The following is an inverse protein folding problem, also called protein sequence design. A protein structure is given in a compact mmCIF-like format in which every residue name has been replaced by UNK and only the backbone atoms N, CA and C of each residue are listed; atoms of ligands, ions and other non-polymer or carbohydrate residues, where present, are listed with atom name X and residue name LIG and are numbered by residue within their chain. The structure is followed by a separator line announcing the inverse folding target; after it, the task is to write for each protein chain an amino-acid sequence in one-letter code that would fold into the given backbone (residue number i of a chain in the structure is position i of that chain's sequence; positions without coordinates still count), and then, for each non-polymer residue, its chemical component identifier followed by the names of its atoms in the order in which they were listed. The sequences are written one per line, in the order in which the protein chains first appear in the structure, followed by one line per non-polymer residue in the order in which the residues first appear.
data_IF_423533235664
#
_entry.id   IF_423533235664
#
_cell.length_a   1.000
_cell.length_b   1.000
_cell.length_c   1.000
_cell.angle_alpha   90.00
_cell.angle_beta   90.00
_cell.angle_gamma   90.00
#
_symmetry.space_group_name_H-M   'P 1'
#
loop_
_entity.id
_entity.type
_entity.pdbx_description
1 polymer ?
#
# COMPACT_ATOMS: atom_id res chain seq x y z
N UNK A 1 22.49 -12.54 12.16
CA UNK A 1 22.16 -12.11 10.82
C UNK A 1 21.05 -11.07 10.38
N UNK A 2 21.09 -10.11 9.46
CA UNK A 2 19.76 -9.48 9.57
C UNK A 2 18.23 -9.85 9.42
N UNK A 3 17.15 -9.84 9.95
CA UNK A 3 16.16 -10.50 9.25
C UNK A 3 15.85 -10.45 7.87
N UNK A 4 15.01 -11.80 7.50
CA UNK A 4 14.76 -12.00 6.00
C UNK A 4 13.97 -11.11 5.87
N UNK A 5 12.47 -10.75 6.48
CA UNK A 5 11.38 -10.45 6.02
C UNK A 5 11.35 -8.90 6.62
N UNK A 6 11.14 -8.24 6.27
CA UNK A 6 11.02 -6.73 6.41
C UNK A 6 9.49 -6.36 6.45
N UNK A 7 9.07 -5.13 6.02
CA UNK A 7 7.94 -4.60 7.10
C UNK A 7 7.01 -5.17 6.02
N UNK A 8 7.17 -5.32 4.58
CA UNK A 8 6.08 -5.60 3.52
C UNK A 8 7.14 -7.12 3.08
N UNK A 9 7.25 -8.37 3.96
CA UNK A 9 7.92 -9.40 3.11
C UNK A 9 9.13 -9.23 2.73
N UNK A 10 9.76 -10.10 1.69
CA UNK A 10 11.27 -10.28 1.24
C UNK A 10 11.06 -9.49 0.21
N UNK A 11 12.31 -8.12 -0.04
CA UNK A 11 12.05 -7.28 -0.45
C UNK A 11 13.48 -6.93 -1.51
N UNK A 12 13.92 -7.45 -2.54
CA UNK A 12 14.93 -6.59 -2.53
C UNK A 12 15.31 -6.86 -4.51
N UNK A 13 16.98 -5.92 -4.79
CA UNK A 13 17.16 -6.10 -6.07
C UNK A 13 17.10 -7.43 -6.49
N UNK A 14 16.70 -8.10 -7.45
CA UNK A 14 16.30 -9.50 -8.21
C UNK A 14 18.10 -10.22 -8.88
N UNK A 15 18.14 -11.61 -8.95
CA UNK A 15 19.89 -11.45 -8.38
C UNK A 15 20.95 -11.10 -7.93
N UNK A 16 20.74 -10.19 -7.13
CA UNK A 16 21.84 -9.60 -5.82
C UNK A 16 20.98 -10.58 -4.48
N UNK A 17 19.93 -9.82 -4.32
CA UNK A 17 19.64 -10.72 -3.10
C UNK A 17 18.42 -11.27 -3.03
N UNK A 18 17.55 -10.65 -3.85
CA UNK A 18 15.83 -12.11 -3.95
C UNK A 18 16.25 -12.71 -5.59
N UNK A 19 16.88 -13.91 -4.83
CA UNK A 19 17.08 -15.00 -6.42
C UNK A 19 16.06 -15.90 -6.58
N UNK A 20 16.36 -16.58 -7.24
CA UNK A 20 15.19 -17.93 -8.22
C UNK A 20 15.48 -18.90 -6.85
N UNK A 21 16.33 -18.98 -6.48
CA UNK A 21 17.23 -20.12 -5.45
C UNK A 21 16.21 -19.82 -3.59
N UNK A 22 16.09 -18.28 -3.88
CA UNK A 22 15.81 -17.74 -2.34
C UNK A 22 13.99 -17.84 -2.71
N UNK A 23 13.84 -17.65 -3.37
CA UNK A 23 12.34 -17.80 -4.03
C UNK A 23 12.12 -18.97 -3.90
N UNK A 24 12.45 -20.32 -4.76
CA UNK A 24 12.58 -21.87 -3.81
C UNK A 24 12.45 -21.93 -2.38
N UNK A 25 13.28 -21.82 -1.71
CA UNK A 25 13.61 -21.89 -0.13
C UNK A 25 12.70 -21.37 0.62
N UNK A 26 11.71 -20.15 0.19
CA UNK A 26 10.09 -19.19 0.31
C UNK A 26 8.98 -20.31 0.06
N UNK A 27 9.31 -20.95 -0.92
CA UNK A 27 7.85 -21.60 -1.26
C UNK A 27 8.16 -22.99 -0.80
N UNK A 28 9.23 -23.08 -0.43
CA UNK A 28 9.54 -24.71 0.98
C UNK A 28 9.17 -24.41 1.95
N UNK A 29 9.62 -23.36 2.73
CA UNK A 29 9.14 -22.84 3.95
C UNK A 29 7.74 -22.23 4.14
N UNK A 30 7.08 -22.35 3.57
CA UNK A 30 5.50 -21.73 3.43
C UNK A 30 4.76 -22.82 3.16
N UNK A 31 4.97 -23.91 2.00
CA UNK A 31 4.66 -25.27 1.77
C UNK A 31 4.49 -26.20 3.20
N UNK A 32 5.62 -25.80 3.85
CA UNK A 32 6.53 -27.08 5.14
C UNK A 32 5.23 -26.04 6.35
N UNK A 33 5.04 -25.18 6.37
CA UNK A 33 4.57 -24.13 7.60
C UNK A 33 3.10 -24.39 7.49
N UNK A 34 2.21 -24.40 6.39
CA UNK A 34 0.93 -24.55 5.61
C UNK A 34 0.73 -26.13 6.01
N UNK A 35 1.56 -26.73 5.99
CA UNK A 35 1.49 -28.53 5.73
C UNK A 35 1.48 -29.17 6.66
N UNK A 36 1.46 -28.22 8.03
CA UNK A 36 0.87 -28.40 9.41
C UNK A 36 -0.19 -28.90 9.50
N UNK A 37 -0.90 -28.12 8.93
CA UNK A 37 -1.96 -28.27 9.02
C UNK A 37 -3.25 -28.98 8.43
N UNK A 38 -2.41 -29.06 7.21
CA UNK A 38 -3.62 -29.68 6.54
C UNK A 38 -1.99 -30.23 4.91
N UNK A 39 -2.92 -31.37 4.66
CA UNK A 39 -1.39 -32.12 4.35
C UNK A 39 -1.30 -31.75 3.10
N UNK A 40 -2.51 -31.06 1.69
CA UNK A 40 -1.93 -30.49 0.52
C UNK A 40 -2.80 -29.13 0.86
N UNK A 41 -1.84 -27.80 1.09
CA UNK A 41 -2.29 -26.85 1.29
C UNK A 41 -2.56 -26.18 0.09
N UNK A 42 -3.13 -25.64 -0.16
CA UNK A 42 -3.17 -24.85 -1.91
C UNK A 42 -2.97 -23.46 -1.26
N UNK A 43 -1.92 -22.67 -2.24
CA UNK A 43 -1.43 -21.22 -2.49
C UNK A 43 -1.95 -20.67 -3.77
N UNK A 44 -2.49 -19.71 -3.54
CA UNK A 44 -3.16 -18.45 -4.68
C UNK A 44 -1.73 -17.64 -4.78
N UNK A 45 -1.13 -17.60 -6.11
CA UNK A 45 0.19 -16.73 -6.62
C UNK A 45 -0.38 -15.90 -7.67
N UNK A 46 -0.23 -14.54 -7.28
CA UNK A 46 -0.39 -13.15 -8.02
C UNK A 46 1.05 -12.72 -8.39
N UNK A 47 1.13 -11.98 -9.31
CA UNK A 47 1.97 -10.97 -9.59
C UNK A 47 1.85 -10.01 -10.26
N UNK A 48 2.72 -8.48 -10.15
CA UNK A 48 2.79 -7.62 -11.13
C UNK A 48 3.70 -7.53 -12.15
N UNK A 49 3.99 -6.87 -12.80
CA UNK A 49 4.29 -7.17 -14.61
C UNK A 49 5.51 -6.86 -14.61
N UNK A 50 6.20 -6.75 -13.89
CA UNK A 50 7.78 -6.55 -13.59
C UNK A 50 8.51 -8.17 -14.45
N UNK A 51 10.01 -7.95 -15.60
CA UNK A 51 10.20 -9.07 -16.14
C UNK A 51 10.78 -10.27 -15.19
N UNK A 52 10.85 -9.82 -14.15
CA UNK A 52 11.34 -10.94 -12.96
C UNK A 52 10.36 -11.64 -12.71
N UNK A 53 9.13 -11.31 -12.42
CA UNK A 53 8.20 -11.54 -12.12
C UNK A 53 7.29 -13.50 -12.08
N UNK A 54 7.94 -13.70 -14.02
CA UNK A 54 7.32 -15.01 -14.06
C UNK A 54 8.41 -16.01 -13.48
N UNK A 55 9.93 -15.61 -13.22
CA UNK A 55 11.07 -16.50 -13.02
C UNK A 55 10.14 -16.54 -11.40
N UNK A 56 10.48 -15.75 -11.05
CA UNK A 56 10.63 -16.14 -9.32
C UNK A 56 9.12 -16.77 -9.03
N UNK A 57 7.81 -16.58 -9.82
CA UNK A 57 6.74 -17.18 -9.42
C UNK A 57 6.87 -18.70 -9.37
N UNK A 58 7.93 -19.22 -10.73
CA UNK A 58 8.31 -20.65 -11.28
C UNK A 58 8.68 -21.31 -9.92
N UNK A 59 9.90 -20.50 -9.45
CA UNK A 59 10.52 -20.59 -8.50
C UNK A 59 10.28 -20.96 -7.35
N UNK A 60 9.00 -20.16 -6.90
CA UNK A 60 8.23 -20.45 -5.45
C UNK A 60 7.49 -21.42 -5.88
N UNK A 61 6.42 -21.12 -6.73
CA UNK A 61 5.84 -22.37 -6.88
C UNK A 61 6.21 -23.83 -7.19
N UNK A 62 7.68 -23.88 -7.66
CA UNK A 62 8.06 -25.41 -7.60
C UNK A 62 9.14 -25.68 -6.28
N UNK A 63 9.14 -24.95 -5.40
CA UNK A 63 9.41 -24.59 -4.17
C UNK A 63 7.79 -25.31 -3.27
N UNK A 64 6.98 -24.58 -3.30
CA UNK A 64 6.16 -25.44 -2.76
C UNK A 64 5.50 -26.54 -3.09
N UNK A 65 5.21 -27.37 -4.27
CA UNK A 65 4.91 -28.17 -4.91
C UNK A 65 6.09 -29.11 -4.17
N UNK A 66 7.10 -28.43 -4.07
CA UNK A 66 8.34 -30.08 -3.82
C UNK A 66 8.18 -30.08 -2.37
N UNK A 67 7.28 -29.84 -1.15
CA UNK A 67 7.01 -30.50 -0.70
C UNK A 67 5.49 -30.70 0.07
N UNK A 68 5.02 -30.66 -1.30
CA UNK A 68 3.60 -31.29 -0.74
C UNK A 68 2.19 -29.86 -1.63
N UNK A 69 2.45 -29.11 -1.18
CA UNK A 69 1.84 -28.22 -1.38
C UNK A 69 1.16 -27.99 -2.65
N UNK A 70 -0.05 -27.82 -3.19
CA UNK A 70 -0.75 -27.13 -3.97
C UNK A 70 -0.64 -25.63 -4.37
N UNK A 71 -0.76 -25.17 -6.00
CA UNK A 71 -0.24 -24.02 -6.65
C UNK A 71 -1.49 -23.62 -7.46
N UNK A 72 -2.37 -22.60 -6.99
CA UNK A 72 -2.96 -21.96 -8.05
C UNK A 72 -2.29 -20.75 -8.31
N UNK A 73 -2.07 -20.32 -9.99
CA UNK A 73 -1.15 -19.47 -10.68
C UNK A 73 -2.41 -18.29 -11.05
N UNK A 74 -2.48 -17.21 -10.78
CA UNK A 74 -3.28 -16.40 -11.32
C UNK A 74 -3.23 -15.39 -11.99
N UNK A 75 -1.43 -15.16 -12.28
CA UNK A 75 -0.70 -14.36 -13.18
C UNK A 75 -1.25 -13.24 -12.72
N UNK A 76 -0.88 -11.85 -13.81
CA UNK A 76 -1.08 -10.53 -13.32
C UNK A 76 -2.15 -10.18 -13.14
N UNK A 77 -1.84 -9.87 -11.40
CA UNK A 77 -3.39 -9.33 -10.54
C UNK A 77 -2.92 -8.57 -9.91
N UNK A 78 -3.79 -7.33 -8.90
CA UNK A 78 -3.22 -6.70 -8.09
C UNK A 78 -3.02 -7.29 -6.64
N UNK A 79 -2.30 -6.81 -5.84
CA UNK A 79 -1.59 -7.18 -4.23
C UNK A 79 -3.38 -7.41 -3.56
N UNK A 80 -4.37 -6.47 -3.89
CA UNK A 80 -5.58 -6.87 -2.89
C UNK A 80 -6.80 -7.76 -3.68
N UNK A 81 -6.08 -7.80 -5.01
CA UNK A 81 -6.80 -8.84 -5.38
C UNK A 81 -6.96 -10.71 -4.81
N UNK A 82 -5.32 -10.84 -4.72
CA UNK A 82 -4.67 -11.84 -3.93
C UNK A 82 -5.55 -11.61 -2.35
N UNK A 83 -5.30 -11.17 -2.03
CA UNK A 83 -5.67 -10.92 -0.36
C UNK A 83 -7.59 -11.26 -0.74
N UNK A 84 -8.19 -10.95 -1.55
CA UNK A 84 -9.58 -11.28 -1.39
C UNK A 84 -9.73 -12.50 -2.02
N UNK A 85 -9.09 -13.15 -2.90
CA UNK A 85 -9.50 -14.14 -3.35
C UNK A 85 -8.78 -15.69 -2.84
N UNK A 86 -7.68 -15.13 -1.71
CA UNK A 86 -7.45 -16.24 -0.84
C UNK A 86 -8.63 -16.38 0.28
N UNK A 87 -9.66 -15.77 0.12
CA UNK A 87 -10.22 -15.62 1.57
C UNK A 87 -11.70 -16.20 0.85
N UNK A 88 -12.33 -15.90 -0.26
CA UNK A 88 -13.54 -15.90 -1.04
C UNK A 88 -13.26 -17.06 -1.43
N UNK A 89 -12.10 -18.08 -2.19
CA UNK A 89 -11.97 -19.31 -3.16
C UNK A 89 -11.61 -19.84 -1.58
N UNK A 90 -11.70 -20.23 -0.48
CA UNK A 90 -11.02 -20.97 0.81
C UNK A 90 -9.43 -21.48 0.29
N UNK A 91 -8.93 -20.65 -0.48
CA UNK A 91 -7.09 -20.85 -0.48
C UNK A 91 -7.10 -20.93 1.09
N UNK A 92 -5.74 -21.48 1.25
CA UNK A 92 -5.01 -21.57 2.50
C UNK A 92 -4.07 -20.86 2.77
N UNK A 93 -3.68 -20.27 1.86
CA UNK A 93 -2.19 -19.21 1.61
C UNK A 93 -2.42 -18.31 0.52
N UNK A 94 -1.86 -17.63 0.44
CA UNK A 94 -1.80 -16.38 -1.06
C UNK A 94 -0.18 -15.97 -1.09
N UNK A 95 0.25 -15.76 -2.16
CA UNK A 95 1.31 -15.14 -2.14
C UNK A 95 1.11 -13.88 -3.73
N UNK A 96 2.15 -12.70 -3.21
CA UNK A 96 2.24 -12.19 -3.98
C UNK A 96 3.66 -11.64 -4.55
N UNK A 97 3.95 -11.60 -5.91
CA UNK A 97 5.45 -11.60 -6.32
C UNK A 97 5.71 -9.60 -6.85
N UNK A 98 5.51 -9.60 -6.10
CA UNK A 98 5.66 -7.51 -6.14
C UNK A 98 6.66 -6.86 -5.46
N UNK A 99 6.85 -5.83 -5.96
CA UNK A 99 7.71 -4.52 -4.87
C UNK A 99 7.00 -3.51 -5.13
N UNK A 100 5.60 -3.31 -5.16
CA UNK A 100 5.07 -2.40 -5.29
C UNK A 100 5.50 -1.21 -6.43
N UNK A 101 5.50 0.17 -5.53
CA UNK A 101 6.54 1.21 -6.20
C UNK A 101 7.54 1.54 -6.33
N UNK A 102 8.74 0.77 -6.10
CA UNK A 102 10.03 0.47 -6.35
C UNK A 102 10.19 0.05 -8.12
N UNK A 103 11.20 0.75 -8.72
CA UNK A 103 11.71 0.57 -9.48
C UNK A 103 11.53 -0.74 -10.24
N UNK A 104 11.82 -1.07 -11.94
CA UNK A 104 11.45 -2.48 -11.66
C UNK A 104 12.89 -3.54 -11.55
N UNK A 105 14.00 -3.53 -10.91
CA UNK A 105 15.28 -3.71 -10.66
C UNK A 105 14.65 -4.40 -9.47
N UNK A 106 13.92 -4.04 -8.51
CA UNK A 106 13.59 -4.92 -7.83
C UNK A 106 12.25 -5.61 -7.53
N UNK A 107 11.96 -6.64 -6.46
CA UNK A 107 11.01 -7.29 -6.76
C UNK A 107 10.95 -7.83 -4.71
N UNK A 108 9.45 -8.31 -4.76
CA UNK A 108 9.33 -8.53 -3.79
C UNK A 108 8.58 -9.78 -3.57
N UNK A 109 8.01 -11.00 -2.13
CA UNK A 109 7.52 -11.84 -2.06
C UNK A 109 6.77 -11.61 -0.69
N UNK A 110 5.14 -11.43 -0.70
CA UNK A 110 4.60 -11.26 0.25
C UNK A 110 3.69 -12.33 0.79
N UNK A 111 3.73 -13.18 1.40
CA UNK A 111 2.55 -14.27 1.81
C UNK A 111 1.08 -13.58 2.89
N UNK A 112 0.31 -14.22 2.61
CA UNK A 112 -0.81 -14.10 3.13
C UNK A 112 -1.67 -15.42 3.26
N UNK A 113 -2.36 -14.92 4.83
CA UNK A 113 -2.74 -16.10 5.35
C UNK A 113 -4.75 -16.61 4.77
N UNK A 114 -4.95 -17.70 5.23
CA UNK A 114 -6.46 -18.21 4.84
C UNK A 114 -7.38 -17.04 4.68
N UNK A 115 -7.50 -15.98 5.73
CA UNK A 115 -8.45 -15.15 5.91
C UNK A 115 -8.02 -13.89 5.02
N UNK A 116 -6.63 -13.70 4.52
CA UNK A 116 -6.26 -12.89 3.28
C UNK A 116 -5.68 -11.67 4.35
N UNK A 117 -5.20 -12.07 5.58
CA UNK A 117 -4.04 -10.96 5.95
C UNK A 117 -2.50 -11.12 5.60
N UNK A 118 -1.89 -10.46 5.92
CA UNK A 118 -0.17 -10.50 5.68
C UNK A 118 0.10 -11.36 6.81
N UNK A 119 0.84 -12.14 6.97
CA UNK A 119 1.40 -13.15 7.99
C UNK A 119 2.30 -11.77 9.21
N UNK A 120 1.52 -12.50 10.51
CA UNK A 120 2.58 -12.26 12.08
C UNK A 120 4.06 -12.57 11.82
N UNK A 121 4.87 -11.49 12.43
CA UNK A 121 5.95 -11.40 12.73
C UNK A 121 7.02 -13.00 12.94
N UNK A 122 5.58 -13.48 14.07
CA UNK A 122 6.44 -14.65 15.04
C UNK A 122 5.74 -15.92 13.42
N UNK A 123 5.06 -15.67 12.74
CA UNK A 123 5.38 -16.75 11.67
C UNK A 123 6.33 -16.63 10.33
N UNK A 124 6.54 -15.21 9.86
CA UNK A 124 7.56 -14.98 9.40
C UNK A 124 9.08 -15.34 9.54
N UNK A 125 9.18 -15.47 11.15
CA UNK A 125 10.14 -15.15 11.46
C UNK A 125 10.73 -17.25 11.47
N UNK A 126 8.99 -17.59 11.73
CA UNK A 126 9.51 -19.22 11.44
C UNK A 126 9.47 -19.55 9.80
N UNK A 127 9.04 -18.64 9.05
CA UNK A 127 9.49 -19.14 8.07
C UNK A 127 10.68 -19.22 7.38
N UNK A 128 11.46 -18.20 7.93
CA UNK A 128 13.13 -17.83 7.87
C UNK A 128 13.73 -18.54 8.43
N UNK A 129 13.31 -19.35 9.36
CA UNK A 129 13.87 -20.71 10.04
C UNK A 129 14.21 -21.78 8.82
N UNK A 130 12.72 -21.86 8.45
CA UNK A 130 12.37 -22.86 7.36
C UNK A 130 13.35 -22.98 6.08
N UNK A 131 13.42 -21.65 5.52
CA UNK A 131 14.33 -21.21 4.42
C UNK A 131 15.67 -21.65 4.87
N UNK A 132 15.92 -21.26 5.85
CA UNK A 132 17.85 -22.24 6.45
C UNK A 132 17.22 -23.91 6.33
N UNK A 133 16.24 -23.80 6.94
CA UNK A 133 16.83 -25.70 7.07
C UNK A 133 16.38 -26.23 5.33
N UNK A 134 15.67 -25.36 4.75
CA UNK A 134 15.40 -25.84 3.23
C UNK A 134 16.98 -25.63 2.27
N UNK A 135 17.74 -24.43 2.72
CA UNK A 135 19.00 -24.47 2.22
C UNK A 135 19.84 -25.34 2.56
N UNK A 136 19.90 -26.32 3.85
CA UNK A 136 20.27 -27.45 4.05
C UNK A 136 19.96 -28.75 3.56
N UNK A 137 19.28 -29.10 3.06
CA UNK A 137 18.28 -29.80 2.94
C UNK A 137 17.40 -30.77 3.47
N UNK A 138 17.23 -30.21 5.09
CA UNK A 138 16.80 -30.59 5.84
C UNK A 138 15.19 -30.51 5.80
N UNK A 139 14.39 -30.21 5.21
CA UNK A 139 13.23 -30.17 5.49
C UNK A 139 12.59 -31.63 3.62
N UNK A 140 11.19 -32.02 4.42
CA UNK A 140 10.98 -32.99 3.58
C UNK A 140 10.99 -33.05 2.10
N UNK A 141 11.08 -33.73 1.22
CA UNK A 141 10.54 -34.53 -0.03
C UNK A 141 9.77 -35.24 -0.53
N UNK A 142 8.09 -35.34 -0.22
CA UNK A 142 7.57 -36.35 -0.41
C UNK A 142 7.88 -36.36 -2.14
N UNK A 143 7.14 -37.72 -2.31
CA UNK A 143 7.64 -38.65 -3.16
C UNK A 143 6.04 -38.92 -4.31
N UNK A 144 5.71 -39.19 -5.39
CA UNK A 144 4.91 -40.14 -6.17
C UNK A 144 3.54 -38.82 -6.04
N UNK A 145 2.54 -39.20 -4.72
CA UNK A 145 1.14 -39.08 -4.93
C UNK A 145 0.96 -37.27 -3.86
N UNK A 146 2.64 -37.35 -3.21
CA UNK A 146 2.62 -36.71 -2.07
C UNK A 146 3.44 -35.40 -2.67
N UNK A 147 3.54 -35.15 -3.99
CA UNK A 147 3.83 -34.25 -4.84
C UNK A 147 2.99 -32.96 -5.19
N UNK A 148 2.90 -31.67 -4.93
CA UNK A 148 1.79 -30.45 -4.99
C UNK A 148 1.39 -30.77 -6.42
N UNK A 149 0.67 -30.00 -6.72
CA UNK A 149 0.28 -29.74 -8.37
C UNK A 149 0.38 -28.15 -8.40
N UNK A 150 0.39 -27.68 -10.04
CA UNK A 150 0.43 -26.27 -9.91
C UNK A 150 -0.65 -26.42 -11.60
N UNK A 151 -1.53 -25.58 -11.17
CA UNK A 151 -2.91 -25.04 -11.81
C UNK A 151 -2.83 -23.54 -12.26
N UNK A 152 -3.46 -23.35 -13.37
CA UNK A 152 -3.45 -22.14 -14.14
C UNK A 152 -4.99 -21.68 -14.40
N UNK A 153 -5.11 -20.47 -13.24
CA UNK A 153 -6.53 -19.63 -13.46
C UNK A 153 -6.81 -18.23 -13.93
N UNK A 154 -6.71 -18.09 -15.06
CA UNK A 154 -6.55 -16.55 -15.51
C UNK A 154 -8.22 -15.88 -15.43
N UNK A 155 -9.30 -16.64 -14.47
CA UNK A 155 -10.88 -16.02 -14.10
C UNK A 155 -10.49 -15.45 -13.33
N UNK A 156 -9.82 -15.88 -12.48
CA UNK A 156 -9.31 -14.90 -10.84
C UNK A 156 -9.52 -13.48 -10.97
N UNK A 157 -8.83 -12.68 -11.66
CA UNK A 157 -8.84 -11.15 -12.43
C UNK A 157 -9.77 -11.17 -12.49
N UNK A 158 -11.07 -11.79 -13.04
CA UNK A 158 -12.55 -10.86 -13.30
C UNK A 158 -13.57 -11.29 -11.81
N UNK A 159 -12.76 -12.01 -10.97
CA UNK A 159 -13.61 -12.50 -9.90
C UNK A 159 -13.40 -11.45 -9.08
N UNK A 160 -12.18 -11.14 -9.13
CA UNK A 160 -11.97 -9.55 -8.62
C UNK A 160 -12.74 -8.49 -8.86
N UNK A 161 -12.39 -8.59 -10.33
CA UNK A 161 -13.32 -7.02 -11.26
C UNK A 161 -14.84 -7.22 -10.61
N UNK A 162 -15.54 -8.14 -10.86
CA UNK A 162 -16.46 -8.67 -10.45
C UNK A 162 -16.95 -7.80 -8.94
N UNK A 163 -15.82 -8.57 -7.77
CA UNK A 163 -15.92 -7.97 -6.91
C UNK A 163 -16.35 -6.50 -6.42
N UNK A 164 -15.22 -5.69 -7.67
CA UNK A 164 -14.63 -4.63 -7.16
C UNK A 164 -16.43 -3.69 -7.53
N UNK A 165 -16.76 -4.30 -8.84
CA UNK A 165 -17.68 -3.60 -9.34
C UNK A 165 -19.15 -3.44 -7.98
N UNK A 166 -19.18 -4.26 -7.53
CA UNK A 166 -20.39 -4.53 -6.92
C UNK A 166 -20.31 -3.90 -5.04
N UNK A 167 -19.46 -3.47 -5.05
CA UNK A 167 -18.69 -2.40 -3.84
C UNK A 167 -19.59 -1.33 -3.60
N UNK A 168 -20.34 -0.88 -4.78
CA UNK A 168 -21.23 0.10 -5.08
C UNK A 168 -22.39 -0.48 -6.21
N UNK A 169 -23.58 0.68 -5.59
CA UNK A 169 -24.70 0.16 -6.65
C UNK A 169 -24.68 1.25 -7.54
N UNK A 170 -24.05 2.62 -7.53
CA UNK A 170 -24.57 3.64 -8.58
C UNK A 170 -23.34 3.38 -9.90
N UNK A 171 -24.61 3.48 -10.93
CA UNK A 171 -23.25 3.58 -11.92
C UNK A 171 -22.86 4.94 -12.35
N UNK A 172 -21.24 4.54 -13.11
CA UNK A 172 -20.50 5.73 -13.48
C UNK A 172 -20.78 6.39 -14.83
N UNK A 173 -21.64 5.83 -15.37
CA UNK A 173 -22.39 6.25 -16.91
C UNK A 173 -22.28 8.13 -16.62
N UNK A 174 -21.64 8.83 -17.98
CA UNK A 174 -21.63 10.09 -17.91
C UNK A 174 -20.36 10.77 -17.42
N UNK A 175 -19.02 9.62 -16.21
CA UNK A 175 -17.90 9.96 -15.84
C UNK A 175 -17.34 9.89 -17.44
N UNK A 176 -15.81 10.64 -17.27
CA UNK A 176 -14.88 10.41 -18.04
C UNK A 176 -14.01 10.53 -17.18
N UNK A 177 -13.19 9.74 -17.44
CA UNK A 177 -12.16 8.55 -16.00
C UNK A 177 -10.65 8.73 -17.20
N UNK A 178 -9.71 9.22 -16.49
CA UNK A 178 -8.34 8.86 -17.08
C UNK A 178 -7.56 8.07 -15.87
N UNK A 179 -7.63 6.86 -16.51
CA UNK A 179 -7.07 5.64 -15.59
C UNK A 179 -5.13 5.85 -16.20
N UNK A 180 -4.79 5.99 -14.89
CA UNK A 180 -2.69 5.20 -14.85
C UNK A 180 -2.81 4.33 -14.30
N UNK A 181 -2.07 3.42 -14.72
CA UNK A 181 -2.42 2.16 -14.15
C UNK A 181 -0.59 1.47 -13.91
N UNK A 182 0.17 2.87 -13.80
CA UNK A 182 1.32 2.71 -13.78
C UNK A 182 1.90 1.30 -14.56
N UNK A 183 2.17 0.95 -15.76
CA UNK A 183 2.32 -0.06 -15.99
C UNK A 183 2.32 -1.46 -15.29
N UNK A 184 1.60 -1.39 -14.46
CA UNK A 184 1.62 -2.07 -13.12
C UNK A 184 0.43 -3.61 -13.24
N UNK A 185 0.18 -4.35 -12.46
CA UNK A 185 -0.85 -5.52 -11.98
C UNK A 185 -2.46 -5.24 -12.41
N UNK A 186 -2.65 -3.27 -12.02
CA UNK A 186 -4.04 -3.07 -12.62
C UNK A 186 -4.35 -2.61 -13.97
N UNK A 187 -3.01 -2.79 -14.91
CA UNK A 187 -3.26 -2.50 -16.53
C UNK A 187 -4.35 -2.99 -17.14
N UNK A 188 -4.88 -4.42 -16.46
CA UNK A 188 -5.75 -4.98 -17.58
C UNK A 188 -7.18 -5.00 -16.74
N UNK A 189 -7.23 -4.80 -15.07
CA UNK A 189 -8.29 -4.72 -14.71
C UNK A 189 -8.89 -3.59 -14.59
N UNK A 190 -8.12 -2.66 -14.09
CA UNK A 190 -8.59 -1.30 -13.51
C UNK A 190 -9.74 -0.87 -15.19
N UNK A 191 -9.39 -0.96 -16.25
CA UNK A 191 -9.81 -0.18 -17.39
C UNK A 191 -11.63 -1.36 -17.57
N UNK A 192 -11.31 -2.71 -17.12
CA UNK A 192 -12.30 -3.69 -16.87
C UNK A 192 -13.43 -3.25 -15.72
N UNK A 193 -12.87 -2.93 -14.87
CA UNK A 193 -13.50 -2.75 -13.79
C UNK A 193 -14.76 -1.55 -14.01
N UNK A 194 -13.55 0.13 -14.28
CA UNK A 194 -14.42 1.36 -14.54
C UNK A 194 -15.15 1.46 -16.02
N UNK A 195 -14.60 0.65 -17.20
CA UNK A 195 -15.89 0.28 -18.41
C UNK A 195 -16.97 0.03 -17.75
N UNK A 196 -16.95 -1.28 -17.11
CA UNK A 196 -17.92 -2.36 -16.93
C UNK A 196 -18.97 -1.53 -15.32
N UNK A 197 -18.75 -0.63 -15.18
CA UNK A 197 -19.37 0.33 -14.33
C UNK A 197 -20.23 1.38 -15.02
N UNK A 198 -19.84 1.64 -16.65
CA UNK A 198 -20.54 2.46 -17.25
C UNK A 198 -19.66 3.83 -17.80
N UNK A 199 -18.13 3.83 -16.96
CA UNK A 199 -17.64 5.56 -16.84
C UNK A 199 -16.42 4.89 -18.83
N UNK A 200 -16.80 6.27 -19.30
CA UNK A 200 -15.66 6.53 -19.97
C UNK A 200 -14.46 6.41 -19.81
N UNK A 201 -13.91 5.70 -19.81
CA UNK A 201 -12.24 5.59 -19.54
C UNK A 201 -10.83 5.69 -20.66
N UNK A 202 -10.38 7.01 -20.48
CA UNK A 202 -8.87 6.86 -20.99
C UNK A 202 -7.64 6.70 -20.14
N UNK A 203 -7.49 5.82 -21.19
CA UNK A 203 -6.00 4.74 -20.60
C UNK A 203 -4.80 5.26 -20.65
N UNK A 204 -3.85 5.40 -19.45
CA UNK A 204 -2.56 5.87 -19.75
C UNK A 204 -2.11 5.02 -19.02
N UNK A 205 -0.65 4.65 -18.96
CA UNK A 205 0.41 3.43 -18.67
C UNK A 205 -0.10 2.16 -18.39
N UNK A 206 -0.71 1.64 -19.18
CA UNK A 206 -1.54 0.60 -19.52
C UNK A 206 -0.79 -1.07 -20.07
N UNK A 207 0.25 -0.81 -20.74
CA UNK A 207 0.66 -1.44 -21.60
C UNK A 207 2.20 -1.41 -21.11
N UNK A 208 2.49 -2.99 -20.03
CA UNK A 208 3.10 -2.81 -19.53
C UNK A 208 4.53 -4.08 -20.45
N UNK A 209 5.86 -3.39 -20.46
CA UNK A 209 6.59 -4.51 -21.00
C UNK A 209 7.37 -5.21 -20.17
N UNK A 210 7.55 -5.01 -19.06
CA UNK A 210 8.17 -5.63 -18.01
C UNK A 210 9.56 -4.93 -17.48
N UNK A 211 9.72 -3.53 -18.17
CA UNK A 211 10.81 -2.91 -17.53
C UNK A 211 10.01 -1.61 -17.26
N UNK A 212 8.95 -0.99 -17.62
CA UNK A 212 8.33 0.37 -17.45
C UNK A 212 7.78 0.34 -16.37
N UNK A 213 7.15 -0.44 -15.59
CA UNK A 213 6.70 -0.36 -14.23
C UNK A 213 7.18 0.68 -13.19
N UNK A 214 6.06 1.36 -12.60
CA UNK A 214 5.81 2.77 -12.23
C UNK A 214 6.79 3.97 -13.04
N UNK A 215 7.51 3.75 -13.99
CA UNK A 215 8.62 4.20 -14.48
C UNK A 215 8.23 5.67 -15.58
N UNK A 216 7.69 6.91 -14.07
CA UNK A 216 7.30 8.15 -14.73
C UNK A 216 5.54 8.06 -14.78
N UNK A 217 5.45 7.18 -13.75
CA UNK A 217 3.79 7.05 -13.65
C UNK A 217 3.25 6.66 -12.73
N UNK A 218 2.09 6.22 -12.69
CA UNK A 218 0.77 6.08 -11.44
C UNK A 218 0.93 6.56 -10.27
N UNK A 219 1.17 6.16 -9.47
CA UNK A 219 0.77 7.30 -7.90
C UNK A 219 2.03 8.42 -7.52
N UNK A 220 3.26 7.58 -7.79
CA UNK A 220 4.19 8.43 -7.38
C UNK A 220 5.29 8.94 -8.82
N UNK A 221 4.13 9.39 -9.58
CA UNK A 221 4.49 10.84 -10.61
C UNK A 221 3.49 10.99 -11.12
N UNK A 222 3.13 11.54 -10.78
CA UNK A 222 1.04 12.29 -11.03
C UNK A 222 1.30 12.62 -11.96
N UNK A 223 2.22 13.58 -12.41
CA UNK A 223 2.54 14.91 -13.40
C UNK A 223 1.70 14.43 -14.42
N UNK A 224 1.95 13.33 -15.24
CA UNK A 224 1.37 12.96 -16.35
C UNK A 224 -0.32 12.68 -16.48
N UNK A 225 -0.32 12.32 -15.45
CA UNK A 225 -2.05 12.23 -15.37
C UNK A 225 -3.08 13.61 -14.85
N UNK A 226 -2.27 14.54 -14.14
CA UNK A 226 -2.49 16.20 -13.97
C UNK A 226 -2.81 16.31 -15.26
N UNK A 227 -1.91 16.50 -16.17
CA UNK A 227 -1.95 16.65 -17.66
C UNK A 227 -3.40 16.29 -18.13
N UNK A 228 -3.04 14.73 -18.67
CA UNK A 228 -3.99 13.87 -19.46
C UNK A 228 -5.24 14.33 -18.83
N UNK A 229 -5.78 14.38 -17.67
CA UNK A 229 -7.09 15.15 -17.00
C UNK A 229 -7.76 16.36 -17.75
N UNK A 230 -6.31 17.20 -17.77
CA UNK A 230 -6.77 18.12 -18.18
C UNK A 230 -7.01 18.37 -19.53
N UNK A 231 -6.27 17.85 -20.79
CA UNK A 231 -6.33 17.58 -22.04
C UNK A 231 -7.42 16.76 -22.28
N UNK A 232 -8.02 16.12 -21.94
CA UNK A 232 -9.04 15.48 -21.97
C UNK A 232 -10.62 16.14 -21.34
N UNK A 233 -10.20 17.04 -20.43
CA UNK A 233 -11.42 17.35 -19.72
C UNK A 233 -12.09 16.41 -19.20
N UNK A 234 -11.65 15.82 -18.53
CA UNK A 234 -11.61 14.34 -17.63
C UNK A 234 -12.67 14.96 -15.99
N UNK A 235 -13.67 14.62 -15.98
CA UNK A 235 -13.93 14.45 -14.68
C UNK A 235 -13.25 13.87 -13.73
N UNK A 236 -12.32 12.94 -14.00
CA UNK A 236 -11.55 12.10 -12.91
C UNK A 236 -10.37 12.03 -13.10
N UNK A 237 -9.17 11.69 -12.48
CA UNK A 237 -7.67 11.17 -12.77
C UNK A 237 -7.94 10.16 -11.36
N UNK A 238 -7.42 9.00 -12.07
CA UNK A 238 -7.26 7.82 -11.07
C UNK A 238 -5.48 7.37 -11.33
N UNK A 239 -4.97 6.89 -10.40
CA UNK A 239 -3.55 6.59 -10.12
C UNK A 239 -3.02 5.31 -8.99
N UNK A 240 -3.08 4.33 -9.80
CA UNK A 240 -2.54 3.31 -8.90
C UNK A 240 -0.66 2.91 -9.17
N UNK A 241 -0.43 2.41 -8.33
CA UNK A 241 0.89 2.39 -7.62
C UNK A 241 1.40 0.74 -8.68
N UNK A 242 2.29 0.06 -8.92
CA UNK A 242 2.52 -0.94 -9.71
C UNK A 242 1.88 -2.49 -9.28
N UNK A 243 1.87 -2.83 -7.86
CA UNK A 243 0.59 -3.78 -7.38
C UNK A 243 -0.66 -3.33 -6.69
N UNK A 244 -1.39 -2.39 -7.28
CA UNK A 244 -2.55 -1.36 -7.14
C UNK A 244 -3.15 -1.08 -5.64
N UNK A 245 -1.87 -1.60 -4.73
CA UNK A 245 -2.43 -1.06 -3.30
C UNK A 245 -3.20 0.16 -2.71
N UNK A 246 -2.26 0.93 -3.78
CA UNK A 246 -2.18 2.77 -3.26
C UNK A 246 -3.42 3.23 -4.54
N UNK A 247 -4.01 3.99 -4.33
CA UNK A 247 -4.30 4.83 -5.39
C UNK A 247 -4.58 6.31 -4.52
N UNK A 248 -4.20 7.52 -5.82
CA UNK A 248 -3.94 8.56 -5.72
C UNK A 248 -5.11 9.17 -6.75
N UNK A 249 -5.98 10.08 -6.65
CA UNK A 249 -6.71 10.97 -7.35
C UNK A 249 -6.61 12.37 -7.42
N UNK A 250 -7.03 12.78 -9.33
CA UNK A 250 -6.82 14.17 -9.97
C UNK A 250 -8.21 14.61 -10.10
N UNK A 251 -8.39 15.70 -9.93
CA UNK A 251 -9.74 16.11 -9.83
C UNK A 251 -10.14 16.99 -11.26
N UNK A 252 -11.26 17.64 -12.10
CA UNK A 252 -11.16 18.13 -13.37
C UNK A 252 -10.37 19.50 -12.96
N UNK A 253 -9.58 19.95 -12.12
CA UNK A 253 -9.12 21.27 -12.38
C UNK A 253 -7.39 20.94 -12.18
N UNK A 254 -7.45 19.49 -12.22
CA UNK A 254 -5.93 18.69 -11.74
C UNK A 254 -5.06 18.95 -10.90
N UNK A 255 -5.85 19.31 -9.81
CA UNK A 255 -5.31 19.05 -8.34
C UNK A 255 -5.51 17.37 -8.07
N UNK A 256 -4.20 17.09 -7.02
CA UNK A 256 -3.84 16.39 -6.43
C UNK A 256 -4.81 16.05 -5.15
N UNK A 257 -5.33 15.07 -4.99
CA UNK A 257 -5.96 14.87 -3.57
C UNK A 257 -5.00 13.32 -3.34
N UNK A 258 -4.74 13.34 -2.34
CA UNK A 258 -4.10 12.27 -1.37
C UNK A 258 -4.78 11.54 -0.69
N UNK A 259 -4.41 10.48 -0.22
CA UNK A 259 -4.84 9.20 1.12
C UNK A 259 -5.96 10.08 1.98
N UNK A 260 -5.18 11.00 2.47
CA UNK A 260 -5.84 11.84 3.54
C UNK A 260 -6.98 12.29 2.80
N UNK A 261 -6.91 13.00 2.13
CA UNK A 261 -8.49 13.72 1.11
C UNK A 261 -9.39 12.53 0.94
N UNK A 262 -8.66 11.69 0.67
CA UNK A 262 -9.61 10.53 0.02
C UNK A 262 -10.37 9.83 1.37
N UNK A 263 -9.36 9.41 2.46
CA UNK A 263 -10.38 8.82 3.45
C UNK A 263 -10.84 9.24 4.36
N UNK A 264 -11.23 10.92 4.07
CA UNK A 264 -11.75 12.03 4.65
C UNK A 264 -13.47 11.65 4.12
N UNK A 265 -13.10 11.74 2.64
CA UNK A 265 -14.43 11.82 1.59
C UNK A 265 -15.18 10.44 1.66
N UNK A 266 -14.42 9.27 2.04
CA UNK A 266 -14.76 8.15 2.04
C UNK A 266 -15.61 7.63 3.33
N UNK A 267 -14.71 8.69 4.38
CA UNK A 267 -15.26 8.28 6.01
C UNK A 267 -16.60 9.09 6.22
N UNK A 268 -16.72 10.39 5.50
CA UNK A 268 -18.30 11.13 5.57
C UNK A 268 -19.29 10.65 5.21
N UNK A 269 -19.21 9.76 3.82
CA UNK A 269 -19.96 8.91 3.64
C UNK A 269 -20.38 8.07 4.16
N UNK A 270 -19.42 7.37 4.57
CA UNK A 270 -19.79 5.71 5.23
C UNK A 270 -20.31 6.57 7.23
N UNK A 271 -20.04 7.77 6.99
CA UNK A 271 -20.99 8.30 8.24
C UNK A 271 -22.40 8.49 8.36
N UNK A 272 -22.54 9.23 6.74
CA UNK A 272 -24.05 9.44 6.74
C UNK A 272 -24.54 8.43 6.15
N UNK A 273 -24.25 7.76 5.75
CA UNK A 273 -24.53 5.87 5.52
C UNK A 273 -25.16 5.11 6.93
N UNK A 274 -24.68 5.86 8.30
CA UNK A 274 -24.56 5.43 9.43
C UNK A 274 -23.82 3.61 9.75
N UNK A 275 -22.68 3.34 8.70
CA UNK A 275 -21.51 2.54 8.51
C UNK A 275 -20.33 2.76 9.41
N UNK A 276 -19.73 4.16 9.56
CA UNK A 276 -18.81 4.62 10.00
C UNK A 276 -18.53 3.96 11.51
N UNK A 277 -17.83 3.02 11.58
CA UNK A 277 -18.29 2.47 12.76
C UNK A 277 -16.90 3.59 13.96
N UNK A 278 -17.53 3.36 15.08
CA UNK A 278 -16.85 4.64 16.27
C UNK A 278 -17.10 6.12 15.95
N UNK A 279 -17.40 6.34 14.33
CA UNK A 279 -17.03 7.60 14.19
C UNK A 279 -15.52 7.64 13.63
N UNK A 280 -15.00 6.64 13.39
CA UNK A 280 -13.23 6.48 13.82
C UNK A 280 -12.56 6.42 12.15
N UNK A 281 -11.50 6.79 12.22
CA UNK A 281 -10.89 7.20 10.74
C UNK A 281 -9.29 6.56 11.58
N UNK A 282 -8.54 5.70 11.01
CA UNK A 282 -7.41 5.32 11.05
C UNK A 282 -6.52 6.33 10.36
N UNK A 283 -5.61 7.24 10.33
CA UNK A 283 -4.12 7.56 10.34
C UNK A 283 -2.52 6.74 10.36
N UNK A 284 -2.49 7.61 9.98
CA UNK A 284 -0.60 7.56 10.53
C UNK A 284 -0.25 8.91 10.92
N UNK A 285 1.02 8.78 11.81
CA UNK A 285 1.59 9.75 12.31
C UNK A 285 2.18 11.22 11.07
N UNK A 286 1.95 10.47 9.70
CA UNK A 286 2.19 11.41 8.45
C UNK A 286 1.11 11.65 8.25
N UNK A 287 0.03 11.37 8.67
CA UNK A 287 -1.37 12.23 8.39
C UNK A 287 -1.44 14.32 8.37
N UNK A 288 -1.87 14.41 7.40
CA UNK A 288 -1.99 15.72 7.12
C UNK A 288 -2.67 16.63 8.58
N UNK A 289 -1.94 17.77 9.15
CA UNK A 289 -2.71 18.06 10.02
C UNK A 289 -4.40 18.71 9.66
N UNK A 290 -4.50 18.81 8.57
CA UNK A 290 -5.73 19.04 8.03
C UNK A 290 -6.79 18.04 8.11
N UNK A 291 -6.39 16.80 7.96
CA UNK A 291 -7.21 16.04 8.29
C UNK A 291 -7.63 15.74 9.49
N UNK A 292 -6.89 15.85 10.37
CA UNK A 292 -7.26 15.50 12.10
C UNK A 292 -8.01 16.90 12.24
N UNK A 293 -8.45 17.57 11.41
CA UNK A 293 -9.46 18.86 11.84
C UNK A 293 -10.46 18.90 11.02
N UNK A 294 -10.21 18.40 9.80
CA UNK A 294 -11.26 18.71 8.73
C UNK A 294 -12.21 17.15 9.65
N UNK A 295 -11.73 16.01 10.08
CA UNK A 295 -12.36 14.97 10.59
C UNK A 295 -13.13 15.67 12.33
N UNK A 296 -12.47 16.19 12.76
CA UNK A 296 -12.96 17.08 13.82
C UNK A 296 -14.13 17.81 13.54
N UNK A 297 -14.24 18.67 12.48
CA UNK A 297 -14.97 19.41 12.29
C UNK A 297 -16.32 19.05 11.66
N UNK A 298 -16.18 17.54 10.67
CA UNK A 298 -17.69 16.71 10.83
C UNK A 298 -17.55 15.97 11.48
N UNK A 299 -17.37 15.99 13.05
CA UNK A 299 -17.68 15.40 14.31
C UNK A 299 -17.39 13.73 13.89
N UNK A 300 -15.79 13.70 13.25
CA UNK A 300 -15.22 12.50 13.29
C UNK A 300 -14.19 12.21 14.30
N UNK A 301 -13.78 11.30 14.65
CA UNK A 301 -12.20 11.10 15.29
C UNK A 301 -11.43 10.54 14.46
N UNK A 302 -9.87 10.88 14.72
CA UNK A 302 -8.85 10.47 14.19
C UNK A 302 -8.11 9.74 15.21
N UNK A 303 -7.35 8.64 14.77
CA UNK A 303 -6.51 8.21 15.35
C UNK A 303 -5.15 7.66 14.58
N UNK A 304 -4.27 8.09 15.18
CA UNK A 304 -2.75 8.10 14.40
C UNK A 304 -2.08 6.68 15.06
N UNK A 305 -1.39 6.08 13.57
CA UNK A 305 -0.62 4.86 14.18
C UNK A 305 1.02 5.34 14.15
N UNK A 306 1.93 4.15 14.40
CA UNK A 306 3.52 4.18 13.59
C UNK A 306 2.92 4.58 11.88
N UNK A 307 4.26 4.83 11.06
CA UNK A 307 3.75 4.36 10.04
C UNK A 307 4.09 3.02 9.65
N UNK A 308 3.04 2.62 8.37
CA UNK A 308 2.55 1.37 7.57
C UNK A 308 1.90 0.51 8.06
N UNK A 309 1.39 0.96 6.63
CA UNK A 309 -0.22 0.16 6.73
C UNK A 309 -0.51 -1.17 7.54
N UNK A 310 0.35 -1.84 8.24
CA UNK A 310 0.36 -3.16 9.12
C UNK A 310 -0.45 -2.16 10.84
N UNK A 311 0.54 -1.55 10.94
CA UNK A 311 -0.07 -0.72 11.96
C UNK A 311 -1.60 -0.15 11.95
N UNK A 312 -1.97 0.47 10.89
CA UNK A 312 -3.37 0.80 10.58
C UNK A 312 -4.11 -0.37 10.48
N UNK A 313 -4.07 -1.27 9.77
CA UNK A 313 -4.72 -2.33 10.02
C UNK A 313 -4.63 -3.03 11.15
N UNK A 314 -4.02 -3.22 11.76
CA UNK A 314 -4.06 -3.95 13.07
C UNK A 314 -4.59 -3.17 14.02
N UNK A 315 -4.94 -2.23 14.11
CA UNK A 315 -5.29 -1.23 15.32
C UNK A 315 -6.88 -0.89 14.73
N UNK A 316 -6.98 -1.00 13.53
CA UNK A 316 -8.39 -1.36 12.90
C UNK A 316 -9.04 -2.71 13.20
N UNK A 317 -8.51 -3.86 13.12
CA UNK A 317 -8.94 -4.78 13.85
C UNK A 317 -9.51 -5.10 14.70
N UNK A 318 -8.25 -4.45 15.73
CA UNK A 318 -8.62 -4.60 17.36
C UNK A 318 -9.91 -3.64 17.66
N UNK A 319 -9.89 -2.69 17.03
CA UNK A 319 -10.90 -1.73 17.39
C UNK A 319 -12.48 -2.10 16.77
N UNK A 320 -12.36 -3.32 15.75
CA UNK A 320 -13.42 -2.86 14.56
C UNK A 320 -13.67 -1.75 13.84
N UNK A 321 -12.84 -1.21 13.18
CA UNK A 321 -13.25 0.19 12.59
C UNK A 321 -13.66 -0.17 11.12
N UNK A 322 -13.87 0.48 10.61
CA UNK A 322 -14.68 0.56 9.22
C UNK A 322 -13.31 1.17 7.79
N UNK A 323 -12.81 1.71 8.21
CA UNK A 323 -12.05 2.85 7.29
C UNK A 323 -10.69 3.05 7.98
N UNK A 324 -9.44 2.87 7.27
CA UNK A 324 -8.10 3.60 7.68
C UNK A 324 -6.87 3.88 6.49
N UNK A 325 -5.75 4.25 5.98
CA UNK A 325 -5.18 4.08 5.81
C UNK A 325 -3.73 5.33 6.18
N UNK A 326 -3.14 5.63 4.86
CA UNK A 326 -2.07 6.44 4.55
C UNK A 326 -2.16 7.42 3.97
N UNK A 327 -1.60 8.55 3.71
CA UNK A 327 -1.50 9.46 3.30
C UNK A 327 -1.00 9.14 1.47
N UNK A 328 0.08 8.19 1.07
CA UNK A 328 0.49 7.74 0.33
C UNK A 328 -0.53 6.69 -0.52
N UNK A 329 -1.44 6.77 -0.42
CA UNK A 329 -3.04 6.60 -0.93
C UNK A 329 -3.50 5.22 -0.97
N UNK A 330 -2.48 4.26 0.32
CA UNK A 330 -3.23 2.98 0.78
C UNK A 330 -4.33 3.41 2.03
N UNK A 331 -5.38 2.94 1.40
CA UNK A 331 -6.66 2.86 2.04
C UNK A 331 -7.48 2.01 2.01
N UNK A 332 -7.66 1.31 3.21
CA UNK A 332 -8.60 -0.17 3.80
C UNK A 332 -9.81 0.21 4.40
N UNK A 333 -10.38 -0.24 3.65
CA UNK A 333 -12.14 -0.78 3.75
C UNK A 333 -12.51 -2.33 4.10
N UNK A 334 -12.27 -2.27 5.71
CA UNK A 334 -12.28 -3.68 6.71
C UNK A 334 -13.03 -4.27 6.16
N UNK A 335 -14.67 -3.82 5.58
CA UNK A 335 -16.10 -4.24 5.69
C UNK A 335 -15.75 -5.14 3.89
N UNK A 336 -14.66 -4.61 3.34
CA UNK A 336 -14.38 -5.34 1.93
C UNK A 336 -13.14 -6.05 1.89
N UNK A 337 -11.88 -5.47 2.16
CA UNK A 337 -10.94 -6.08 1.91
C UNK A 337 -10.00 -6.36 3.40
N UNK A 338 -9.00 -6.57 3.52
CA UNK A 338 -7.91 -6.93 4.46
C UNK A 338 -6.91 -6.37 4.07
N UNK A 339 -6.37 -5.24 2.75
CA UNK A 339 -5.64 -4.97 2.42
C UNK A 339 -5.52 -3.43 2.14
N UNK A 340 -5.12 -2.73 1.99
CA UNK A 340 -5.21 -1.64 0.73
C UNK A 340 -5.47 -2.04 -0.62
N UNK A 341 -7.05 -0.98 -1.36
CA UNK A 341 -7.53 -1.42 -2.49
C UNK A 341 -7.46 -0.13 -3.42
N UNK A 342 -6.12 -0.26 -4.52
CA UNK A 342 -6.52 1.38 -5.25
C UNK A 342 -7.62 1.29 -6.39
N UNK A 343 -8.07 0.16 -6.07
CA UNK A 343 -9.01 0.17 -7.49
C UNK A 343 -10.74 0.09 -6.65
N UNK A 344 -10.83 -0.39 -5.13
CA UNK A 344 -12.04 -0.48 -4.50
C UNK A 344 -12.06 1.37 -4.08
N UNK A 345 -11.00 1.54 -3.55
CA UNK A 345 -10.76 3.07 -3.52
C UNK A 345 -11.13 4.27 -4.79
N UNK A 346 -10.61 4.18 -5.57
CA UNK A 346 -10.76 4.96 -6.57
C UNK A 346 -12.27 4.54 -6.90
N UNK A 347 -12.92 3.67 -7.21
CA UNK A 347 -14.52 3.55 -7.56
C UNK A 347 -15.10 3.99 -6.29
N UNK A 348 -15.50 3.78 -5.10
CA UNK A 348 -15.91 4.56 -3.79
C UNK A 348 -15.73 6.02 -3.90
N UNK A 349 -15.20 6.42 -4.45
CA UNK A 349 -15.17 8.30 -4.62
C UNK A 349 -15.90 8.73 -5.65
N UNK A 350 -15.42 7.84 -6.83
CA UNK A 350 -16.18 7.71 -8.22
C UNK A 350 -18.08 8.07 -7.81
N UNK A 351 -18.24 6.59 -7.07
CA UNK A 351 -19.35 6.41 -6.76
C UNK A 351 -19.93 8.03 -6.00
N UNK A 352 -19.59 8.11 -5.24
CA UNK A 352 -19.45 9.28 -4.36
C UNK A 352 -19.88 10.95 -4.90
N UNK A 353 -19.00 11.01 -6.29
CA UNK A 353 -18.95 12.45 -7.22
C UNK A 353 -20.59 12.06 -7.67
N UNK A 354 -21.02 10.79 -8.56
CA UNK A 354 -22.21 10.28 -9.04
C UNK A 354 -23.35 10.89 -7.86
N UNK A 355 -23.78 10.19 -6.46
CA UNK A 355 -24.49 10.83 -5.51
C UNK A 355 -24.30 12.09 -5.26
N UNK A 356 -23.72 12.47 -5.00
CA UNK A 356 -23.70 14.37 -4.74
C UNK A 356 -23.86 14.69 -5.77
N UNK A 357 -23.92 14.64 -6.99
CA UNK A 357 -24.11 15.39 -8.48
C UNK A 357 -22.73 16.21 -8.39
N UNK A 358 -21.57 15.97 -7.99
CA UNK A 358 -20.33 17.16 -7.00
C UNK A 358 -19.05 16.84 -8.54
N UNK A 359 -18.49 17.70 -8.50
CA UNK A 359 -17.56 17.36 -9.04
C UNK A 359 -15.94 17.30 -8.00
N UNK A 360 -14.82 16.72 -8.15
CA UNK A 360 -14.07 16.40 -7.17
C UNK A 360 -13.62 17.38 -6.61
N UNK A 361 -13.08 18.28 -7.16
CA UNK A 361 -12.56 19.45 -6.52
C UNK A 361 -13.94 20.28 -5.58
N UNK A 362 -15.16 19.93 -5.38
CA UNK A 362 -16.06 20.51 -4.60
C UNK A 362 -16.04 20.05 -3.86
N UNK A 363 -15.94 18.27 -3.48
CA UNK A 363 -15.93 17.20 -2.82
C UNK A 363 -14.78 17.44 -1.63
N UNK A 364 -13.76 17.95 -2.40
CA UNK A 364 -11.98 18.09 -1.96
C UNK A 364 -11.99 19.04 -0.96
N UNK A 365 -13.27 20.23 -1.30
CA UNK A 365 -13.03 21.54 -0.25
C UNK A 365 -13.31 20.86 1.06
N UNK A 366 -13.73 20.26 1.88
CA UNK A 366 -13.80 19.59 2.85
C UNK A 366 -12.73 19.48 3.53
N UNK A 367 -11.17 19.90 3.85
CA UNK A 367 -10.32 19.58 3.88
C UNK A 367 -9.70 20.54 3.26
N UNK A 368 -8.68 21.31 4.33
CA UNK A 368 -7.70 22.12 4.15
C UNK A 368 -6.58 21.50 3.81
N UNK A 369 -5.32 21.49 3.00
CA UNK A 369 -4.06 20.78 3.04
C UNK A 369 -3.29 21.76 3.42
N UNK A 370 -2.41 21.30 4.62
CA UNK A 370 -1.42 22.39 5.21
C UNK A 370 -0.44 22.25 4.68
N UNK A 371 0.84 23.08 3.94
CA UNK A 371 2.05 23.01 3.72
C UNK A 371 2.71 22.32 4.65
N UNK A 372 3.76 21.08 4.25
CA UNK A 372 4.20 20.09 4.61
C UNK A 372 5.91 20.09 4.59
N UNK A 373 6.87 20.46 5.16
CA UNK A 373 8.26 20.41 5.44
C UNK A 373 8.97 19.21 5.66
N UNK A 374 9.84 18.38 4.57
CA UNK A 374 10.39 17.04 5.04
C UNK A 374 11.93 17.18 5.22
N UNK A 375 12.61 17.54 6.12
CA UNK A 375 14.24 17.80 5.94
C UNK A 375 15.07 15.97 6.89
N UNK A 376 15.32 15.47 5.75
CA UNK A 376 16.28 14.42 6.08
C UNK A 376 17.71 14.72 6.58
N UNK A 377 18.21 14.57 7.81
CA UNK A 377 19.36 14.52 8.49
C UNK A 377 20.31 13.33 8.62
N UNK A 378 21.10 13.16 7.76
CA UNK A 378 21.81 11.76 7.84
C UNK A 378 22.93 12.05 9.19
N UNK A 379 22.78 11.07 10.20
CA UNK A 379 23.16 10.74 11.51
C UNK A 379 24.25 9.21 11.44
N UNK A 380 25.40 9.34 12.56
CA UNK A 380 26.23 8.77 12.98
C UNK A 380 25.19 7.49 13.77
N UNK A 381 24.53 7.89 14.48
CA UNK A 381 23.73 7.36 15.49
C UNK A 381 22.12 7.58 15.85
N UNK A 382 21.20 6.70 15.33
CA UNK A 382 19.43 6.99 15.13
C UNK A 382 19.13 6.76 16.48
N UNK A 383 19.86 6.75 17.92
CA UNK A 383 19.50 6.35 19.21
C UNK A 383 19.52 7.54 20.19
N UNK A 384 18.69 7.69 20.89
CA UNK A 384 19.11 8.43 22.10
C UNK A 384 18.86 10.15 21.76
N UNK A 385 18.34 10.18 20.90
CA UNK A 385 18.22 11.85 20.46
C UNK A 385 16.98 12.26 21.33
N UNK A 386 16.46 11.10 21.67
CA UNK A 386 14.46 11.32 22.23
C UNK A 386 15.07 11.95 23.30
N UNK A 387 16.29 11.59 24.30
CA UNK A 387 16.56 12.38 24.94
C UNK A 387 17.75 13.09 25.48
N UNK A 388 17.83 13.50 24.35
CA UNK A 388 18.87 15.12 24.78
C UNK A 388 18.12 16.18 24.50
N UNK A 389 18.41 17.34 25.74
CA UNK A 389 18.09 18.06 25.96
C UNK A 389 17.75 19.53 24.81
N UNK A 390 18.85 19.14 23.97
CA UNK A 390 19.04 20.59 23.01
C UNK A 390 17.83 20.36 22.30
N UNK A 391 17.90 18.97 21.11
CA UNK A 391 16.97 18.67 20.04
C UNK A 391 15.59 18.82 21.28
N UNK A 392 15.10 18.53 22.22
CA UNK A 392 13.94 18.55 22.81
C UNK A 392 13.56 20.04 22.84
N UNK A 393 14.81 20.92 23.52
CA UNK A 393 14.04 22.19 23.30
C UNK A 393 14.11 22.78 22.00
N UNK A 394 14.79 22.18 20.77
CA UNK A 394 14.41 22.91 19.97
C UNK A 394 13.19 22.69 18.71
N UNK A 395 12.44 20.75 19.45
CA UNK A 395 10.89 20.78 18.73
C UNK A 395 10.34 21.59 19.75
N UNK A 396 9.83 21.91 21.09
CA UNK A 396 9.25 22.71 22.07
C UNK A 396 9.19 24.21 20.89
N UNK A 397 10.25 24.97 21.35
CA UNK A 397 9.92 25.98 20.91
C UNK A 397 9.52 26.12 19.12
N UNK A 398 9.89 24.99 18.64
CA UNK A 398 9.28 25.47 17.22
C UNK A 398 7.60 25.10 17.26
N UNK A 399 7.20 24.36 17.86
CA UNK A 399 6.04 23.34 18.39
C UNK A 399 5.52 24.92 19.19
N UNK A 400 5.86 25.43 20.17
CA UNK A 400 5.21 27.00 20.32
C UNK A 400 5.22 27.95 19.19
N UNK A 401 5.98 28.13 18.41
CA UNK A 401 5.97 28.96 17.25
C UNK A 401 4.60 28.84 16.51
N UNK A 402 4.70 27.14 16.02
CA UNK A 402 3.23 27.06 14.86
C UNK A 402 1.93 26.77 15.90
N UNK A 403 1.68 26.97 17.69
CA UNK A 403 1.22 27.09 18.31
C UNK A 403 -0.38 26.23 17.48
N UNK A 404 -1.42 26.12 17.43
CA UNK A 404 -2.89 25.27 17.19
C UNK A 404 -2.62 25.20 15.46
N UNK A 405 -1.78 25.64 14.91
CA UNK A 405 -1.94 25.98 13.56
C UNK A 405 -0.80 24.96 12.62
N UNK A 406 0.15 24.32 13.67
CA UNK A 406 0.83 23.75 13.30
C UNK A 406 1.36 22.58 13.95
N UNK A 407 2.28 21.41 13.67
CA UNK A 407 3.26 21.01 14.31
C UNK A 407 4.51 20.08 13.80
N UNK A 408 5.57 19.67 14.54
CA UNK A 408 6.55 18.78 14.63
C UNK A 408 6.57 17.64 15.27
N UNK A 409 7.09 16.99 13.68
CA UNK A 409 7.15 15.34 14.11
C UNK A 409 8.78 14.82 13.89
N UNK A 410 9.62 14.06 14.58
CA UNK A 410 10.82 14.24 14.76
C UNK A 410 10.95 12.87 14.89
N UNK A 411 11.23 11.78 14.27
CA UNK A 411 11.51 10.47 14.26
C UNK A 411 13.09 9.75 13.25
N UNK A 412 13.08 8.44 13.95
CA UNK A 412 14.39 7.80 13.41
C UNK A 412 14.16 7.07 11.66
N UNK A 413 14.41 7.11 10.96
CA UNK A 413 14.05 5.90 9.75
C UNK A 413 14.76 4.86 10.07
N UNK A 414 13.59 3.61 9.53
CA UNK A 414 13.65 2.29 9.87
C UNK A 414 14.41 2.01 9.48
N UNK A 415 14.95 2.47 7.51
CA UNK A 415 16.06 1.10 7.22
C UNK A 415 17.31 2.05 6.94
N UNK A 416 17.30 3.43 6.86
CA UNK A 416 18.40 4.14 6.65
C UNK A 416 19.00 5.36 7.74
N UNK A 417 20.22 5.28 7.95
CA UNK A 417 20.67 6.12 9.31
C UNK A 417 20.42 7.90 8.78
N UNK A 418 18.80 7.87 9.18
CA UNK A 418 18.68 9.04 9.28
C UNK A 418 17.51 9.43 10.27
N UNK A 419 17.22 10.66 10.45
CA UNK A 419 16.73 11.38 11.46
C UNK A 419 15.52 12.32 10.25
N UNK A 420 14.33 11.96 10.51
CA UNK A 420 13.20 13.23 9.60
C UNK A 420 13.07 13.59 10.64
N UNK A 421 12.80 15.47 10.20
CA UNK A 421 12.30 16.27 10.54
C UNK A 421 11.27 16.43 9.88
N UNK A 422 10.26 16.73 10.25
CA UNK A 422 8.96 16.94 9.43
C UNK A 422 8.45 18.41 10.80
N UNK A 423 7.61 19.19 9.53
CA UNK A 423 7.05 20.26 10.54
C UNK A 423 5.79 20.80 9.37
N UNK A 424 4.90 20.72 9.44
CA UNK A 424 3.44 21.46 8.91
C UNK A 424 2.34 22.68 9.59
N UNK A 425 2.06 23.31 8.69
CA UNK A 425 1.52 24.58 9.36
C UNK A 425 1.10 25.44 7.83
N UNK A 426 0.89 26.82 8.29
CA UNK A 426 -0.01 27.53 6.95
C UNK A 426 1.11 28.23 6.35
N UNK A 427 2.03 28.61 6.96
CA UNK A 427 2.88 29.29 6.16
C UNK A 427 4.47 28.45 6.19
N UNK A 428 4.72 27.79 4.59
CA UNK A 428 5.88 27.50 4.10
C UNK A 428 7.22 27.79 4.69
N UNK A 429 7.84 28.76 3.85
CA UNK A 429 8.81 29.64 4.66
C UNK A 429 9.47 29.54 6.04
N UNK A 430 8.36 29.80 7.37
CA UNK A 430 8.38 29.18 8.33
C UNK A 430 9.01 27.94 8.67
N UNK A 431 8.01 27.00 8.39
CA UNK A 431 8.42 25.66 8.51
C UNK A 431 9.33 24.95 7.98
N UNK A 432 9.95 25.79 6.91
CA UNK A 432 11.50 25.67 6.42
C UNK A 432 12.35 25.90 7.22
N UNK A 433 12.51 26.62 7.85
CA UNK A 433 13.25 27.58 9.05
C UNK A 433 13.48 26.53 9.82
N UNK A 434 12.56 26.43 10.35
CA UNK A 434 12.14 25.46 12.11
C UNK A 434 12.74 24.26 11.48
N UNK A 435 12.52 23.62 10.60
CA UNK A 435 13.24 22.46 10.01
C UNK A 435 14.46 22.10 9.97
N UNK A 436 14.90 23.13 9.25
CA UNK A 436 16.52 23.38 9.30
C UNK A 436 17.28 23.77 10.75
N UNK A 437 16.52 24.32 11.69
CA UNK A 437 17.49 24.32 13.02
C UNK A 437 17.17 23.55 13.23
N UNK A 438 15.87 22.56 13.47
CA UNK A 438 15.98 21.46 14.08
C UNK A 438 16.97 20.39 13.92
N UNK A 439 17.27 20.07 12.28
CA UNK A 439 17.91 19.38 11.65
C UNK A 439 19.56 19.69 12.04
N UNK A 440 19.79 21.00 12.36
CA UNK A 440 21.57 21.42 12.43
C UNK A 440 21.39 21.30 13.24
N UNK A 441 20.66 21.17 14.64
CA UNK A 441 20.84 20.63 16.05
C UNK A 441 20.91 19.04 16.07
N UNK A 442 20.21 18.04 15.56
CA UNK A 442 20.25 17.13 15.30
C UNK A 442 21.41 16.57 14.96
N UNK A 443 22.22 17.14 13.42
CA UNK A 443 23.20 17.11 12.84
C UNK A 443 24.65 17.02 13.87
N UNK A 444 24.49 18.25 14.51
CA UNK A 444 25.66 18.69 15.95
C UNK A 444 25.42 17.85 16.79
N UNK A 445 24.40 16.95 16.93
CA UNK A 445 24.03 16.26 18.45
C UNK A 445 24.38 14.88 18.44
N UNK A 446 24.03 14.33 16.50
CA UNK A 446 23.84 12.90 16.56
C UNK A 446 25.63 12.66 15.70
N UNK A 447 26.02 13.90 15.53
CA UNK A 447 27.06 13.19 14.59
C UNK A 447 26.58 13.52 12.82
N UNK A 448 27.22 13.90 12.27
CA UNK A 448 26.69 13.97 10.33
C UNK A 448 27.79 12.55 10.21
N UNK A 449 26.59 11.68 9.60
CA UNK A 449 27.17 10.20 8.78
C UNK A 449 28.02 10.87 7.55
N UNK A 450 29.22 10.47 7.69
CA UNK A 450 30.31 11.04 6.41
C UNK A 450 29.34 10.65 5.20
#
# INVERSE_FOLDING_TARGET
MARLFGTDGVRGVVNEFLTPELAYHLGRAAGTHFGKEKEHPTFLIGRDTRISGSMLESALAAGICSVGGNVVIAGVIPTPAVAYLVRQQGFDAGAVISASHNPYLDNGIKFFDSNGYKLPDEVEDELEKYVRQSADNELARPTGDGIGKIEFNSNLAHLYAHFVRHTIDTSLEGLTIVYDGANGAASSVGPEILSGLGAKVININVNPDGLNINHHCGSTHIEGLQVAVQQHNADLGIANDGDADRCLLVDEKGQVLDGDQIMLLCALKLKEEGKLKGDTIVGTVMSNIGFHKAAEELGMKTVSTAVGDRYVLEYMREHNLSIGGEQSGHVIFLDHNTTGDGMLTAVQVAALMKEKKQPLSELAGIMTKYPQVLVNVRVATKTGWEDNDLIKAAIVTAEGELGDEGRVLVRASGTEPLIRVMAEGPDQETLQSLCEEIADIIGREQGLAE
#
